data_IF_340443148818
#
_entry.id   IF_340443148818
#
_cell.length_a   1.000
_cell.length_b   1.000
_cell.length_c   1.000
_cell.angle_alpha   90.00
_cell.angle_beta   90.00
_cell.angle_gamma   90.00
#
_symmetry.space_group_name_H-M   'P 1'
#
loop_
_entity.id
_entity.type
_entity.pdbx_description
1 polymer ?
#
# COMPACT_ATOMS: atom_id res chain seq x y z
N UNK A 1 0.43 4.13 0.13
CA UNK A 1 -0.77 3.29 0.27
C UNK A 1 -2.29 3.73 -0.43
N UNK A 2 -2.97 2.89 -0.81
CA UNK A 2 -4.29 3.13 -1.85
C UNK A 2 -4.84 3.50 -1.13
N UNK A 3 -5.16 3.19 1.02
CA UNK A 3 -6.39 3.24 1.45
C UNK A 3 -5.83 4.92 2.14
N UNK A 4 -4.56 5.08 2.19
CA UNK A 4 -4.18 6.25 2.77
C UNK A 4 -4.68 7.53 1.85
N UNK A 5 -4.45 7.58 0.98
CA UNK A 5 -4.71 8.11 -0.74
C UNK A 5 -5.84 8.12 -0.92
N UNK A 6 -7.10 7.16 -0.51
CA UNK A 6 -8.35 6.91 -0.94
C UNK A 6 -9.05 8.29 0.19
N UNK A 7 -8.23 7.91 1.28
CA UNK A 7 -8.85 8.29 2.53
C UNK A 7 -9.48 9.67 2.29
N UNK A 8 -7.90 10.85 1.79
CA UNK A 8 -8.42 11.74 1.79
C UNK A 8 -9.14 12.37 0.31
N UNK A 9 -9.57 12.29 -0.76
CA UNK A 9 -10.08 12.03 -1.76
C UNK A 9 -10.70 10.65 -3.35
N UNK A 10 -11.28 10.80 -3.56
CA UNK A 10 -11.70 9.82 -4.42
C UNK A 10 -10.49 10.34 -5.62
N UNK A 11 -9.60 8.91 -6.35
CA UNK A 11 -8.46 9.20 -7.15
C UNK A 11 -8.99 8.32 -7.98
N UNK A 12 -8.53 8.37 -9.58
CA UNK A 12 -8.63 7.98 -10.68
C UNK A 12 -7.55 6.88 -10.60
N UNK A 13 -7.77 5.82 -11.62
CA UNK A 13 -6.48 4.42 -11.74
C UNK A 13 -5.43 5.92 -11.95
N UNK A 14 -5.40 6.24 -12.93
CA UNK A 14 -4.22 7.20 -13.42
C UNK A 14 -3.12 8.04 -11.68
N UNK A 15 -4.30 8.52 -11.77
CA UNK A 15 -3.68 9.52 -10.22
C UNK A 15 -3.24 8.38 -9.53
N UNK A 16 -3.79 7.46 -9.08
CA UNK A 16 -3.37 6.48 -7.88
C UNK A 16 -2.04 5.91 -8.54
N UNK A 17 -1.82 5.43 -9.50
CA UNK A 17 -0.88 4.94 -10.13
C UNK A 17 0.55 5.71 -10.20
N UNK A 18 0.18 6.80 -10.58
CA UNK A 18 1.19 8.61 -10.45
C UNK A 18 1.35 8.52 -9.02
N UNK A 19 0.96 8.51 -8.42
CA UNK A 19 0.91 8.59 -6.66
C UNK A 19 2.04 7.38 -6.25
N UNK A 20 1.93 6.14 -6.88
CA UNK A 20 1.78 5.03 -5.96
C UNK A 20 3.58 4.45 -6.61
N UNK A 21 4.76 5.28 -6.42
CA UNK A 21 5.91 5.26 -6.74
C UNK A 21 6.75 3.53 -7.01
N UNK A 22 7.16 3.44 -8.34
CA UNK A 22 7.63 1.51 -8.12
C UNK A 22 6.31 0.92 -8.56
N UNK A 23 5.53 0.99 -8.26
CA UNK A 23 4.40 -0.36 -8.76
C UNK A 23 3.93 -0.35 -9.83
N UNK A 24 4.21 -1.47 -10.10
CA UNK A 24 3.63 -1.37 -11.62
C UNK A 24 1.70 -1.58 -11.66
N UNK A 25 1.29 -1.19 -12.83
CA UNK A 25 -0.08 -0.99 -13.19
C UNK A 25 -0.61 -2.86 -12.97
N UNK A 26 0.09 -3.68 -13.20
CA UNK A 26 -0.64 -5.19 -13.07
C UNK A 26 -1.08 -5.06 -11.25
N UNK A 27 -0.22 -4.64 -10.93
CA UNK A 27 0.03 -5.22 -8.90
C UNK A 27 -1.09 -4.34 -8.33
N UNK A 28 -0.85 -2.56 -9.28
CA UNK A 28 -2.08 -2.15 -8.84
C UNK A 28 -3.20 -2.57 -8.95
N UNK A 29 -3.75 -3.05 -10.22
CA UNK A 29 -5.17 -3.72 -10.33
C UNK A 29 -5.51 -4.72 -9.77
N UNK A 30 -4.46 -5.74 -9.36
CA UNK A 30 -4.62 -6.68 -8.85
C UNK A 30 -5.01 -6.21 -7.14
N UNK A 31 -4.12 -4.75 -6.86
CA UNK A 31 -4.43 -4.70 -5.13
C UNK A 31 -5.83 -4.13 -5.23
N UNK A 32 -6.09 -2.90 -6.35
CA UNK A 32 -7.29 -2.82 -6.42
C UNK A 32 -8.70 -4.01 -6.18
N UNK A 33 -8.54 -5.05 -6.97
CA UNK A 33 -9.47 -5.49 -6.99
C UNK A 33 -9.68 -6.39 -5.69
N UNK A 34 -8.69 -6.99 -5.35
CA UNK A 34 -8.66 -7.15 -4.05
C UNK A 34 -9.44 -6.92 -2.84
N UNK A 35 -9.23 -5.42 -2.91
CA UNK A 35 -9.56 -4.36 -1.65
C UNK A 35 -11.42 -4.01 -1.92
N UNK A 36 -11.51 -3.97 -3.39
CA UNK A 36 -12.70 -4.17 -3.87
C UNK A 36 -13.95 -5.34 -3.65
N UNK A 37 -13.25 -6.41 -3.83
CA UNK A 37 -13.93 -7.87 -3.30
C UNK A 37 -13.78 -7.87 -1.67
N UNK A 38 -12.90 -7.17 -1.01
CA UNK A 38 -13.22 -6.92 0.32
C UNK A 38 -14.18 -6.19 1.02
N UNK A 39 -14.72 -5.53 0.27
CA UNK A 39 -15.66 -4.36 0.70
C UNK A 39 -14.93 -3.00 1.15
N UNK A 40 -13.50 -3.12 0.91
CA UNK A 40 -12.89 -2.02 1.29
C UNK A 40 -13.06 -0.08 0.58
N UNK A 41 -13.15 -0.81 -0.70
CA UNK A 41 -12.99 -0.34 -1.98
C UNK A 41 -14.28 -0.46 -2.93
N UNK A 42 -15.00 0.50 -3.21
CA UNK A 42 -16.09 0.70 -4.38
C UNK A 42 -15.48 1.89 -5.65
N UNK A 43 -16.29 1.69 -6.62
CA UNK A 43 -16.12 2.10 -8.31
C UNK A 43 -17.37 3.21 -7.89
N UNK A 44 -17.11 4.43 -8.67
CA UNK A 44 -18.06 5.39 -8.78
C UNK A 44 -17.80 6.38 -10.15
N UNK A 45 -18.57 7.24 -10.34
CA UNK A 45 -18.31 8.17 -11.71
C UNK A 45 -18.50 9.34 -11.18
N UNK A 46 -17.83 10.37 -11.44
CA UNK A 46 -17.66 11.67 -10.80
C UNK A 46 -18.72 12.70 -11.81
N UNK A 47 -18.55 13.93 -11.98
CA UNK A 47 -19.17 15.08 -12.09
C UNK A 47 -18.96 15.26 -13.96
N UNK A 48 -17.36 14.70 -13.93
CA UNK A 48 -16.61 14.73 -15.26
C UNK A 48 -16.96 13.41 -16.45
N UNK A 49 -17.94 12.22 -15.87
CA UNK A 49 -18.33 11.31 -16.33
C UNK A 49 -16.69 9.93 -16.43
N UNK A 50 -15.79 10.65 -15.23
CA UNK A 50 -14.78 9.53 -15.19
C UNK A 50 -14.58 8.55 -13.87
N UNK A 51 -14.34 7.58 -14.23
CA UNK A 51 -14.66 6.18 -12.94
C UNK A 51 -13.39 6.71 -12.00
N UNK A 52 -13.55 6.45 -10.65
CA UNK A 52 -12.91 6.72 -9.66
C UNK A 52 -12.79 5.57 -8.52
N UNK A 53 -12.05 5.45 -7.95
CA UNK A 53 -12.24 4.90 -6.49
C UNK A 53 -12.86 5.61 -5.45
N UNK A 54 -13.15 5.02 -4.37
CA UNK A 54 -13.17 5.51 -3.20
C UNK A 54 -13.14 4.63 -1.90
N UNK A 55 -13.41 4.90 -0.89
CA UNK A 55 -13.26 4.14 0.02
C UNK A 55 -14.51 3.44 0.42
N UNK A 56 -15.27 2.38 0.92
CA UNK A 56 -16.19 2.06 1.22
C UNK A 56 -16.18 2.89 3.48
N UNK A 57 -17.30 2.50 3.70
CA UNK A 57 -17.13 2.65 4.88
C UNK A 57 -16.44 1.62 5.63
N UNK A 58 -16.54 0.52 5.66
CA UNK A 58 -15.29 -0.16 6.05
C UNK A 58 -14.01 -0.13 5.79
N UNK A 59 -13.74 0.28 4.46
CA UNK A 59 -12.72 0.80 4.16
C UNK A 59 -11.66 2.03 5.25
N UNK A 60 -12.75 2.74 5.16
CA UNK A 60 -12.39 3.81 5.95
C UNK A 60 -11.62 3.57 7.62
N UNK A 61 -12.45 2.78 8.12
CA UNK A 61 -12.09 2.25 9.48
C UNK A 61 -10.71 1.85 9.09
N UNK A 62 -9.82 1.00 8.44
CA UNK A 62 -8.22 1.07 8.51
C UNK A 62 -7.69 2.31 8.20
N UNK A 63 -8.03 3.15 7.94
CA UNK A 63 -7.15 4.72 8.42
C UNK A 63 -5.94 4.88 9.58
N UNK A 64 -7.48 4.53 10.93
CA UNK A 64 -6.82 5.05 11.89
C UNK A 64 -5.10 4.09 12.10
N UNK A 65 -5.70 2.54 12.24
CA UNK A 65 -4.90 1.24 12.18
C UNK A 65 -3.73 1.74 11.14
N UNK A 66 -3.37 2.09 9.85
CA UNK A 66 -2.71 2.36 9.02
C UNK A 66 -1.69 3.84 9.46
N UNK A 67 -2.88 4.70 9.63
CA UNK A 67 -1.54 6.14 10.46
C UNK A 67 -0.56 5.47 10.98
N UNK A 68 -1.44 4.36 12.66
CA UNK A 68 -0.43 4.05 13.81
C UNK A 68 0.56 3.32 13.20
N UNK A 69 0.33 2.23 12.44
CA UNK A 69 1.75 2.00 11.43
C UNK A 69 2.71 2.66 11.20
N UNK A 70 2.20 3.53 10.20
CA UNK A 70 3.60 4.84 9.89
C UNK A 70 3.55 5.28 10.41
N UNK A 71 3.21 5.75 11.82
CA UNK A 71 3.95 6.29 12.92
C UNK A 71 4.90 5.38 13.51
N UNK A 72 4.99 4.07 14.02
CA UNK A 72 5.74 3.34 14.15
C UNK A 72 6.73 2.96 13.36
N UNK A 73 6.37 2.82 11.96
CA UNK A 73 7.85 2.49 10.93
C UNK A 73 8.47 3.39 10.72
N UNK A 74 7.87 4.93 10.71
CA UNK A 74 8.63 6.32 10.85
C UNK A 74 9.84 5.75 12.42
N UNK A 75 9.40 5.68 13.28
CA UNK A 75 9.83 6.16 14.20
C UNK A 75 11.10 4.58 14.56
N UNK A 76 10.83 3.77 13.57
CA UNK A 76 11.56 2.43 14.07
C UNK A 76 12.37 2.23 12.44
N UNK A 77 12.33 3.10 11.62
CA UNK A 77 12.98 2.75 10.14
C UNK A 77 14.83 2.20 10.23
N UNK A 78 15.36 2.90 11.03
CA UNK A 78 16.28 2.16 11.37
C UNK A 78 16.76 0.71 11.86
N UNK A 79 15.91 0.36 13.14
CA UNK A 79 16.08 -0.55 13.56
C UNK A 79 15.78 -1.55 12.45
N UNK A 80 14.61 -1.30 11.92
CA UNK A 80 14.07 -2.57 10.78
C UNK A 80 15.19 -2.70 9.81
N UNK A 81 15.97 -1.77 9.26
CA UNK A 81 17.03 -1.73 8.18
C UNK A 81 18.04 -2.19 9.03
N UNK A 82 18.78 -2.15 10.04
CA UNK A 82 19.77 -2.81 11.02
C UNK A 82 19.38 -4.45 11.25
N UNK A 83 18.12 -4.60 11.37
CA UNK A 83 17.59 -6.52 11.68
C UNK A 83 18.09 -6.68 10.27
N UNK A 84 17.26 -5.71 9.02
CA UNK A 84 17.65 -6.16 7.95
C UNK A 84 18.81 -6.75 7.08
N UNK A 85 19.54 -5.95 7.50
CA UNK A 85 20.94 -6.13 6.98
C UNK A 85 21.33 -7.11 7.86
N UNK A 86 21.33 -7.35 8.74
CA UNK A 86 21.86 -8.34 9.60
C UNK A 86 21.00 -9.72 9.22
N UNK A 87 20.13 -9.40 9.29
CA UNK A 87 19.33 -10.69 8.30
C UNK A 87 20.13 -11.34 7.10
N UNK A 88 20.43 -10.54 6.44
CA UNK A 88 21.10 -10.34 4.60
C UNK A 88 22.47 -10.98 4.73
N UNK A 89 22.60 -10.37 5.84
CA UNK A 89 24.45 -10.27 6.30
C UNK A 89 24.62 -12.68 6.39
N UNK A 90 23.37 -12.47 7.29
CA UNK A 90 23.52 -13.70 8.10
C UNK A 90 22.99 -15.10 6.82
N UNK A 91 22.28 -14.78 5.73
CA UNK A 91 21.54 -15.35 4.59
C UNK A 91 22.65 -15.41 4.16
N UNK A 92 23.49 -14.81 3.60
CA UNK A 92 25.14 -14.38 2.51
C UNK A 92 25.56 -15.35 3.02
N UNK A 93 26.27 -15.46 4.77
CA UNK A 93 26.86 -16.52 5.17
C UNK A 93 26.85 -17.93 5.35
N UNK A 94 25.32 -17.98 5.20
CA UNK A 94 24.93 -19.14 5.22
C UNK A 94 24.93 -19.82 3.73
N UNK A 95 24.43 -18.78 2.94
CA UNK A 95 24.53 -19.62 1.22
C UNK A 95 26.17 -19.97 1.27
N UNK A 96 27.27 -19.34 1.64
CA UNK A 96 28.08 -19.25 0.97
C UNK A 96 29.00 -20.79 1.88
N UNK A 97 28.10 -20.85 3.01
CA UNK A 97 29.15 -21.93 3.89
C UNK A 97 28.09 -23.47 3.75
N UNK A 98 27.27 -23.33 3.21
CA UNK A 98 26.30 -24.47 2.50
C UNK A 98 26.91 -25.19 1.29
N UNK A 99 27.24 -26.14 1.37
CA UNK A 99 27.15 -26.87 -0.15
C UNK A 99 26.03 -27.21 -0.74
#
# INVERSE_FOLDING_TARGET
MTVVLLHEQPLRFGELHTRMDGITKKVLVDTLRALERDGMLERGVGDDGHSRYLLTTLGRTLHEPLQALQVWAESHVEDVRDAQDRYDAAADAKTLGDP
#
